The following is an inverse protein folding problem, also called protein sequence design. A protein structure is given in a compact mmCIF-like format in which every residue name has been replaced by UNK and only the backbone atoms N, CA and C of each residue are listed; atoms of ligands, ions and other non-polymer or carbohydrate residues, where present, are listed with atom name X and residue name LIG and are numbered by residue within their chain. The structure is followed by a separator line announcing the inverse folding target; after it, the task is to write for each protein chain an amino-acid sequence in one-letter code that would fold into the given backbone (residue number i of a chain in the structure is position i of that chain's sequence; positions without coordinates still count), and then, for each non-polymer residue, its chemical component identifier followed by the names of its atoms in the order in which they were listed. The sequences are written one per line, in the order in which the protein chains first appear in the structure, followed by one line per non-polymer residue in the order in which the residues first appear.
data_IF_691028299628
#
_entry.id   IF_691028299628
#
_cell.length_a   1.000
_cell.length_b   1.000
_cell.length_c   1.000
_cell.angle_alpha   90.00
_cell.angle_beta   90.00
_cell.angle_gamma   90.00
#
_symmetry.space_group_name_H-M   'P 1'
#
loop_
_entity.id
_entity.type
_entity.pdbx_description
1 polymer ?
#
# COMPACT_ATOMS: atom_id res chain seq x y z
N UNK A 1 41.59 21.88 65.11
CA UNK A 1 41.27 22.23 66.24
C UNK A 1 40.40 23.28 66.14
N UNK A 2 38.95 23.09 65.97
CA UNK A 2 37.88 23.01 67.08
C UNK A 2 36.88 22.72 66.12
N UNK A 3 36.37 21.34 66.24
CA UNK A 3 35.58 20.34 67.59
C UNK A 3 34.29 21.18 68.01
N UNK A 4 33.53 20.90 68.05
CA UNK A 4 32.03 20.74 68.53
C UNK A 4 30.92 22.23 68.62
N UNK A 5 29.81 21.86 68.37
CA UNK A 5 29.14 21.25 69.31
C UNK A 5 27.15 20.92 68.49
N UNK A 6 26.52 20.37 68.82
CA UNK A 6 25.11 20.21 68.81
C UNK A 6 23.88 20.89 68.86
N UNK A 7 23.00 21.03 68.11
CA UNK A 7 21.96 21.84 69.06
C UNK A 7 20.67 21.23 67.93
N UNK A 8 19.89 19.98 68.25
CA UNK A 8 18.69 19.69 68.36
C UNK A 8 17.85 20.38 68.43
N UNK A 9 16.64 21.09 67.65
CA UNK A 9 15.62 22.07 67.66
C UNK A 9 14.84 21.67 66.72
N UNK A 10 13.71 20.39 67.30
CA UNK A 10 12.63 20.12 66.45
C UNK A 10 11.48 20.99 66.51
N UNK A 11 11.30 21.75 65.25
CA UNK A 11 10.30 22.65 65.16
C UNK A 11 9.14 22.05 64.14
N UNK A 12 8.37 21.58 64.38
CA UNK A 12 6.66 20.98 63.66
C UNK A 12 6.09 22.32 63.21
N UNK A 13 6.19 23.15 62.03
CA UNK A 13 5.49 23.98 61.82
C UNK A 13 4.61 23.87 60.25
N UNK A 14 3.81 24.32 60.20
CA UNK A 14 2.01 23.28 59.72
C UNK A 14 2.63 23.58 58.66
N UNK A 15 2.39 22.32 57.61
CA UNK A 15 1.85 22.45 56.16
C UNK A 15 0.36 22.93 55.78
N UNK A 16 1.08 24.53 55.21
CA UNK A 16 -0.30 25.01 54.41
C UNK A 16 -0.32 24.66 53.13
N UNK A 17 -0.92 23.39 53.24
CA UNK A 17 -1.36 22.84 52.04
C UNK A 17 -3.00 23.94 51.17
N UNK A 18 -2.10 24.67 50.33
CA UNK A 18 -2.80 25.41 49.28
C UNK A 18 -3.70 24.60 48.50
N UNK A 19 -4.81 24.39 48.40
CA UNK A 19 -5.34 24.19 47.62
C UNK A 19 -5.18 24.54 45.99
N UNK A 20 -4.22 24.66 45.69
CA UNK A 20 -4.25 24.96 44.15
C UNK A 20 -4.93 24.40 42.92
N UNK A 21 -5.70 25.18 43.12
CA UNK A 21 -6.74 24.92 42.42
C UNK A 21 -6.99 23.84 41.66
N UNK A 22 -8.22 23.78 41.69
CA UNK A 22 -8.72 22.55 40.32
C UNK A 22 -8.71 23.35 39.68
N UNK A 23 -8.12 23.03 38.34
CA UNK A 23 -7.99 23.94 37.21
C UNK A 23 -9.02 23.09 36.70
N UNK A 24 -10.24 23.76 36.54
CA UNK A 24 -11.78 24.07 36.33
C UNK A 24 -11.54 22.90 34.27
N UNK A 25 -11.97 21.71 34.27
CA UNK A 25 -12.40 21.12 33.00
C UNK A 25 -12.31 22.03 31.97
N UNK A 26 -11.05 22.68 31.45
CA UNK A 26 -11.09 23.05 30.15
C UNK A 26 -12.35 22.78 29.34
N UNK A 27 -12.58 24.30 28.92
CA UNK A 27 -14.21 23.62 27.82
C UNK A 27 -13.33 23.22 26.88
N UNK A 28 -13.67 21.99 26.75
CA UNK A 28 -13.24 20.88 25.32
C UNK A 28 -13.50 21.56 24.40
N UNK A 29 -12.78 21.80 23.15
CA UNK A 29 -13.04 22.45 22.09
C UNK A 29 -14.10 21.40 21.47
N UNK A 30 -15.08 21.88 21.24
CA UNK A 30 -16.87 21.47 21.19
C UNK A 30 -16.50 21.63 19.43
N UNK A 31 -16.06 20.67 18.92
CA UNK A 31 -16.35 19.81 17.44
C UNK A 31 -17.64 20.52 16.51
N UNK A 32 -17.69 21.14 16.00
CA UNK A 32 -18.71 22.36 15.19
C UNK A 32 -19.24 21.30 14.34
N UNK A 33 -20.01 20.77 13.61
CA UNK A 33 -20.53 19.77 12.94
C UNK A 33 -20.57 20.71 11.19
N UNK A 34 -21.27 22.21 11.54
CA UNK A 34 -21.86 23.39 10.38
C UNK A 34 -20.00 23.72 9.74
N UNK A 35 -19.03 23.62 10.58
CA UNK A 35 -17.84 24.31 10.15
C UNK A 35 -16.77 22.85 9.63
N UNK A 36 -17.24 21.88 10.21
CA UNK A 36 -16.59 20.90 9.21
C UNK A 36 -17.60 20.24 7.94
N UNK A 37 -18.55 20.52 7.91
CA UNK A 37 -19.30 20.38 7.11
C UNK A 37 -19.45 21.64 5.75
N UNK A 38 -18.68 22.58 6.08
CA UNK A 38 -18.70 23.83 5.05
C UNK A 38 -17.46 23.41 4.64
N UNK A 39 -16.02 23.19 5.66
CA UNK A 39 -14.82 22.89 4.54
C UNK A 39 -14.95 21.39 3.89
N UNK A 40 -15.87 20.94 4.12
CA UNK A 40 -16.26 19.05 2.74
C UNK A 40 -16.57 20.08 1.92
N UNK A 41 -17.61 21.00 1.94
CA UNK A 41 -18.23 21.44 0.84
C UNK A 41 -17.79 21.86 -0.04
N UNK A 42 -16.43 22.77 0.15
CA UNK A 42 -15.67 23.67 -0.61
C UNK A 42 -14.76 22.61 -1.21
N UNK A 43 -13.85 21.88 -0.76
CA UNK A 43 -13.03 20.90 -1.07
C UNK A 43 -13.57 19.73 -1.68
N UNK A 44 -15.09 19.49 -1.99
CA UNK A 44 -15.50 18.62 -2.63
C UNK A 44 -16.63 19.40 -3.76
N UNK A 45 -16.52 20.53 -4.08
CA UNK A 45 -17.25 21.14 -4.97
C UNK A 45 -16.45 21.07 -6.40
N UNK A 46 -16.97 21.20 -7.39
CA UNK A 46 -16.55 21.05 -8.61
C UNK A 46 -15.43 22.17 -9.10
N UNK A 47 -15.50 23.28 -8.48
CA UNK A 47 -14.81 24.34 -8.72
C UNK A 47 -13.00 23.89 -8.17
N UNK A 48 -12.85 22.61 -7.41
CA UNK A 48 -11.73 22.20 -7.08
C UNK A 48 -11.24 21.31 -7.94
N UNK A 49 -12.32 20.28 -8.39
CA UNK A 49 -11.71 19.27 -10.06
C UNK A 49 -11.24 18.07 -8.92
N UNK A 50 -11.00 18.14 -7.69
CA UNK A 50 -10.34 17.36 -7.11
C UNK A 50 -9.29 17.89 -5.71
N UNK A 51 -8.61 16.78 -5.88
CA UNK A 51 -7.34 17.13 -5.22
C UNK A 51 -6.18 15.95 -4.85
N UNK A 52 -5.86 15.91 -5.96
CA UNK A 52 -5.27 14.31 -6.77
C UNK A 52 -3.35 15.52 -6.95
N UNK A 53 -2.36 14.98 -6.39
CA UNK A 53 -0.78 15.44 -6.62
C UNK A 53 -1.17 15.71 -8.05
N UNK A 54 -0.17 16.87 -8.40
CA UNK A 54 0.15 16.81 -9.20
C UNK A 54 -1.12 17.94 -10.79
N UNK A 55 -1.89 17.83 -9.69
CA UNK A 55 -3.31 18.61 -10.67
C UNK A 55 -3.46 20.04 -10.35
N UNK A 56 -4.09 21.00 -11.04
CA UNK A 56 -5.00 22.10 -10.44
C UNK A 56 -5.66 21.94 -9.32
N UNK A 57 -6.56 21.22 -9.13
CA UNK A 57 -6.82 21.05 -7.09
C UNK A 57 -6.07 20.80 -6.38
N UNK A 58 -5.05 20.19 -6.68
CA UNK A 58 -3.84 20.23 -5.44
C UNK A 58 -3.56 21.77 -5.28
N UNK A 59 -2.86 22.49 -6.34
CA UNK A 59 -2.90 23.92 -5.94
C UNK A 59 -4.18 24.45 -4.90
N UNK A 60 -5.45 24.37 -5.57
CA UNK A 60 -6.39 24.88 -4.94
C UNK A 60 -6.78 24.61 -3.21
N UNK A 61 -6.81 22.92 -3.33
CA UNK A 61 -6.70 22.23 -2.09
C UNK A 61 -5.36 22.76 -0.91
N UNK A 62 -4.72 23.18 -1.24
CA UNK A 62 -2.96 23.64 -0.54
C UNK A 62 -3.67 25.17 -0.14
N UNK A 63 -3.66 25.66 -1.11
CA UNK A 63 -3.99 27.18 -0.69
C UNK A 63 -5.25 27.53 0.26
N UNK A 64 -6.41 27.05 0.22
CA UNK A 64 -7.48 26.64 0.83
C UNK A 64 -7.30 26.08 2.03
N UNK A 65 -6.23 25.30 2.13
CA UNK A 65 -5.82 25.26 3.56
C UNK A 65 -4.68 25.55 4.31
N UNK A 66 -3.77 26.50 3.64
CA UNK A 66 -3.35 28.10 4.10
C UNK A 66 -4.35 28.57 4.70
N UNK A 67 -5.03 29.30 4.09
CA UNK A 67 -6.28 30.03 4.24
C UNK A 67 -6.73 29.93 5.51
N UNK A 68 -7.09 28.63 5.97
CA UNK A 68 -7.83 27.97 7.01
C UNK A 68 -6.89 28.13 8.15
N UNK A 69 -5.77 27.90 7.95
CA UNK A 69 -4.64 27.71 9.06
C UNK A 69 -3.91 29.17 9.53
N UNK A 70 -4.05 30.31 8.48
CA UNK A 70 -4.01 31.53 8.43
C UNK A 70 -5.11 32.62 9.69
N UNK A 71 -6.16 31.71 9.28
CA UNK A 71 -7.81 32.12 9.63
C UNK A 71 -7.93 32.55 11.55
N UNK A 72 -6.75 30.86 11.52
CA UNK A 72 -7.06 30.54 13.26
C UNK A 72 -5.23 31.00 13.81
N UNK A 73 -4.65 31.80 13.06
CA UNK A 73 -3.34 32.46 13.90
C UNK A 73 -2.44 31.50 14.00
N UNK A 74 -2.28 30.43 13.28
CA UNK A 74 -1.51 29.47 12.84
C UNK A 74 -0.10 30.08 12.22
N UNK A 75 1.05 30.06 12.64
CA UNK A 75 1.90 30.25 11.68
C UNK A 75 2.59 29.17 10.96
N UNK A 76 3.87 29.94 9.60
CA UNK A 76 4.26 28.48 8.56
C UNK A 76 4.94 27.61 9.61
N UNK A 77 5.20 26.65 9.25
CA UNK A 77 6.45 25.71 9.71
C UNK A 77 7.06 24.85 8.67
N UNK A 78 6.55 24.86 7.38
CA UNK A 78 7.30 24.93 6.15
C UNK A 78 8.43 24.74 5.96
N UNK A 79 9.24 24.34 4.41
CA UNK A 79 10.50 24.81 3.93
C UNK A 79 11.15 26.20 4.33
N UNK A 80 12.66 25.87 4.93
CA UNK A 80 13.13 27.24 4.97
C UNK A 80 13.27 28.22 3.94
N UNK A 81 13.04 29.40 4.09
CA UNK A 81 13.48 30.40 3.47
C UNK A 81 14.46 30.79 3.63
N UNK A 82 15.39 31.92 2.55
CA UNK A 82 16.45 32.41 1.95
C UNK A 82 16.47 33.79 3.29
N UNK A 83 15.15 34.12 4.03
CA UNK A 83 15.40 35.76 5.03
C UNK A 83 15.37 34.98 6.04
N UNK A 84 15.51 33.43 6.15
CA UNK A 84 15.29 32.90 7.83
C UNK A 84 13.60 32.80 8.15
N UNK A 85 12.61 32.94 7.44
CA UNK A 85 11.50 32.33 7.64
C UNK A 85 11.33 31.01 7.25
N UNK A 86 9.62 30.56 7.92
CA UNK A 86 9.56 29.59 7.11
C UNK A 86 8.15 29.44 5.67
N UNK A 87 8.18 28.71 5.22
CA UNK A 87 7.35 28.85 4.35
C UNK A 87 5.73 27.91 4.69
N UNK A 88 4.17 28.22 3.73
CA UNK A 88 3.55 27.74 4.17
C UNK A 88 3.53 26.32 4.36
N UNK A 89 4.08 25.51 2.86
CA UNK A 89 4.48 24.35 2.32
C UNK A 89 5.79 23.68 3.09
N UNK A 90 6.30 22.09 2.64
CA UNK A 90 6.99 21.28 2.64
C UNK A 90 7.34 20.70 1.39
N UNK A 91 8.01 21.07 0.03
CA UNK A 91 8.15 20.07 -0.75
C UNK A 91 8.18 19.17 -0.64
N UNK A 92 7.31 18.20 -1.36
CA UNK A 92 7.45 16.62 -1.41
C UNK A 92 7.89 16.00 -3.07
N UNK A 93 9.31 15.56 -2.65
CA UNK A 93 9.63 14.77 -4.06
C UNK A 93 9.27 13.40 -4.06
N UNK A 94 8.26 13.49 -5.24
CA UNK A 94 7.41 11.87 -5.86
C UNK A 94 7.89 11.76 -7.41
N UNK A 95 8.25 10.98 -7.40
CA UNK A 95 8.22 9.97 -8.65
C UNK A 95 6.44 9.78 -9.15
N UNK A 96 6.45 10.23 -10.49
CA UNK A 96 5.21 10.59 -11.22
C UNK A 96 5.82 9.14 -12.28
N UNK A 97 4.20 8.21 -12.75
CA UNK A 97 4.70 7.69 -13.45
C UNK A 97 3.42 7.40 -14.24
N UNK A 98 3.44 6.92 -15.86
CA UNK A 98 2.69 6.97 -16.18
C UNK A 98 2.45 5.99 -17.17
N UNK A 99 1.70 4.71 -17.80
CA UNK A 99 1.66 3.61 -18.83
C UNK A 99 1.38 4.69 -19.69
N UNK A 100 2.14 4.75 -20.69
CA UNK A 100 2.00 5.26 -22.57
C UNK A 100 1.47 4.56 -23.62
N UNK A 101 0.59 4.57 -24.61
CA UNK A 101 0.51 4.06 -25.51
C UNK A 101 -0.42 2.19 -25.02
N UNK A 102 -0.47 2.26 -25.89
CA UNK A 102 -1.28 0.62 -25.36
C UNK A 102 -0.39 -0.44 -24.70
N UNK A 103 -1.38 -1.21 -23.95
CA UNK A 103 -0.90 -2.70 -23.37
C UNK A 103 -0.59 -3.86 -24.13
N UNK A 104 -0.09 -4.29 -24.41
CA UNK A 104 -0.09 -6.19 -24.81
C UNK A 104 0.12 -6.36 -23.70
N UNK A 105 -0.78 -7.35 -23.17
CA UNK A 105 -0.76 -8.70 -22.09
C UNK A 105 -1.67 -9.84 -22.51
N UNK A 106 -0.75 -10.79 -22.19
CA UNK A 106 -1.23 -11.84 -22.60
C UNK A 106 -1.02 -13.22 -21.96
N UNK A 107 -1.55 -14.18 -21.70
CA UNK A 107 -0.85 -15.92 -21.55
C UNK A 107 -0.63 -16.68 -22.74
N UNK A 108 0.78 -17.20 -22.93
CA UNK A 108 0.58 -18.39 -23.47
C UNK A 108 0.39 -19.96 -23.01
N UNK A 109 -0.95 -20.27 -23.91
CA UNK A 109 -1.65 -21.71 -22.60
C UNK A 109 -1.50 -22.83 -23.98
N UNK A 110 -0.67 -24.19 -23.64
CA UNK A 110 -0.70 -24.87 -24.57
C UNK A 110 -0.52 -24.29 -25.86
N UNK A 111 0.91 -23.20 -25.84
CA UNK A 111 1.04 -22.95 -27.19
C UNK A 111 0.42 -21.68 -28.13
N UNK A 112 -0.50 -21.59 -27.44
CA UNK A 112 -2.19 -20.76 -28.23
C UNK A 112 -1.76 -19.46 -27.08
N UNK A 113 -1.63 -17.97 -27.82
CA UNK A 113 -1.91 -17.02 -27.13
C UNK A 113 -3.26 -16.30 -26.73
N UNK A 114 -3.56 -16.33 -25.54
CA UNK A 114 -5.03 -15.87 -24.96
C UNK A 114 -4.54 -13.94 -24.30
N UNK A 115 -4.78 -13.02 -25.28
CA UNK A 115 -4.92 -12.00 -24.75
C UNK A 115 -5.71 -11.49 -23.94
N UNK A 116 -5.24 -10.34 -23.15
CA UNK A 116 -6.37 -9.95 -21.86
C UNK A 116 -6.41 -8.47 -21.68
N UNK A 117 -7.90 -8.41 -22.38
CA UNK A 117 -8.79 -6.89 -21.85
C UNK A 117 -7.86 -6.28 -20.71
N UNK A 118 -7.46 -4.86 -21.23
CA UNK A 118 -7.07 -4.19 -19.76
C UNK A 118 -8.08 -3.74 -19.43
N UNK A 119 -8.17 -3.37 -17.88
CA UNK A 119 -9.26 -2.94 -17.01
C UNK A 119 -10.70 -3.65 -17.34
N UNK A 120 -10.35 -4.77 -17.63
CA UNK A 120 -11.63 -5.66 -17.71
C UNK A 120 -11.25 -7.10 -17.26
N UNK A 121 -10.22 -7.37 -17.66
CA UNK A 121 -9.86 -8.78 -17.15
C UNK A 121 -8.17 -8.70 -16.57
N UNK A 122 -7.38 -7.68 -16.80
CA UNK A 122 -6.20 -7.37 -16.20
C UNK A 122 -5.95 -5.74 -16.26
N UNK A 123 -5.60 -5.59 -14.61
CA UNK A 123 -5.12 -4.25 -14.35
C UNK A 123 -3.85 -4.26 -14.14
N UNK A 124 -3.11 -3.13 -14.64
CA UNK A 124 -1.57 -2.70 -14.69
C UNK A 124 -1.63 -1.74 -14.57
N UNK A 125 -0.21 -1.33 -13.61
CA UNK A 125 0.16 -0.35 -13.08
C UNK A 125 1.71 0.04 -13.97
N UNK A 126 1.55 1.46 -13.82
CA UNK A 126 3.06 1.88 -14.63
C UNK A 126 3.98 1.57 -13.37
N UNK A 127 4.81 1.14 -14.16
CA UNK A 127 5.99 0.36 -13.52
C UNK A 127 6.64 1.85 -12.53
N UNK A 128 7.35 1.69 -11.67
CA UNK A 128 7.70 2.77 -10.78
C UNK A 128 9.09 2.32 -10.86
N UNK A 129 9.71 1.70 -11.42
CA UNK A 129 11.32 1.47 -11.58
C UNK A 129 12.02 2.68 -12.16
N UNK A 130 11.30 3.35 -12.45
CA UNK A 130 12.55 4.31 -13.68
C UNK A 130 12.69 3.78 -15.04
N UNK A 131 11.78 2.83 -15.70
CA UNK A 131 12.27 2.13 -16.62
C UNK A 131 11.51 2.85 -18.01
N UNK A 132 11.83 3.42 -18.85
CA UNK A 132 10.82 3.65 -19.88
C UNK A 132 10.07 2.95 -20.80
N UNK A 133 10.33 1.59 -20.72
CA UNK A 133 8.96 0.38 -20.68
C UNK A 133 9.24 -0.81 -20.00
N UNK A 134 8.24 -1.39 -19.80
CA UNK A 134 8.52 -2.87 -19.45
C UNK A 134 8.39 -4.13 -20.87
N UNK A 135 9.02 -4.70 -21.08
CA UNK A 135 9.35 -6.15 -22.05
C UNK A 135 9.10 -7.22 -20.80
N UNK A 136 7.98 -8.14 -20.80
CA UNK A 136 8.24 -9.78 -20.31
C UNK A 136 7.67 -10.28 -21.11
N UNK A 137 8.11 -11.59 -21.80
CA UNK A 137 8.36 -12.20 -22.58
C UNK A 137 8.28 -13.84 -22.32
N UNK A 138 7.49 -14.35 -22.40
CA UNK A 138 7.30 -15.75 -21.75
C UNK A 138 7.53 -16.15 -20.52
N UNK A 139 7.28 -15.45 -19.55
CA UNK A 139 7.69 -15.51 -18.17
C UNK A 139 7.12 -16.81 -17.65
N UNK A 140 7.70 -17.99 -16.50
CA UNK A 140 7.41 -18.37 -16.41
C UNK A 140 5.86 -17.97 -15.10
N UNK A 141 5.11 -18.60 -14.89
CA UNK A 141 3.91 -18.24 -13.52
C UNK A 141 3.63 -19.26 -12.21
N UNK A 142 4.05 -18.94 -11.27
CA UNK A 142 4.54 -19.38 -10.63
C UNK A 142 3.36 -19.33 -9.32
N UNK A 143 2.38 -19.95 -8.86
CA UNK A 143 1.29 -19.34 -7.96
C UNK A 143 2.03 -19.62 -6.47
N UNK A 144 2.08 -19.01 -5.83
CA UNK A 144 2.66 -18.51 -4.28
C UNK A 144 2.05 -18.35 -3.16
N UNK A 145 0.32 -18.82 -3.16
CA UNK A 145 -0.41 -18.45 -2.01
C UNK A 145 -0.54 -17.21 -2.32
N UNK A 146 -1.19 -16.89 -0.85
CA UNK A 146 -1.09 -15.48 -0.38
C UNK A 146 0.61 -14.44 -0.75
N UNK A 147 1.31 -15.19 -0.87
CA UNK A 147 2.62 -14.69 -1.30
C UNK A 147 3.14 -14.03 0.40
N UNK A 148 3.33 -14.99 1.25
CA UNK A 148 3.38 -14.65 2.75
C UNK A 148 4.92 -14.78 3.11
N UNK A 149 6.10 -13.86 3.91
CA UNK A 149 7.09 -14.48 4.77
C UNK A 149 7.16 -13.71 5.77
N UNK A 150 6.81 -14.52 6.54
CA UNK A 150 6.50 -14.00 8.20
C UNK A 150 7.22 -14.84 8.67
N UNK A 151 8.71 -14.95 9.15
CA UNK A 151 9.20 -15.90 9.65
C UNK A 151 8.99 -15.80 11.45
N UNK A 152 8.64 -14.29 12.05
CA UNK A 152 8.48 -14.27 13.27
C UNK A 152 6.76 -14.92 13.70
N UNK A 153 5.97 -15.48 12.41
CA UNK A 153 4.94 -16.34 13.01
C UNK A 153 5.47 -17.68 11.94
N UNK A 154 6.66 -17.97 11.46
CA UNK A 154 6.65 -19.10 10.99
C UNK A 154 6.26 -19.77 9.56
N UNK A 155 5.89 -18.27 8.60
CA UNK A 155 4.85 -18.81 7.54
C UNK A 155 5.94 -18.03 6.53
N UNK A 156 6.21 -19.10 5.57
CA UNK A 156 6.82 -18.56 3.94
C UNK A 156 5.79 -19.38 3.18
N UNK A 157 5.33 -19.22 2.24
CA UNK A 157 4.85 -19.23 1.02
C UNK A 157 5.77 -19.69 -0.09
N UNK A 158 7.08 -19.25 -0.17
CA UNK A 158 8.11 -19.25 -1.07
C UNK A 158 8.39 -20.64 -1.12
N UNK A 159 9.34 -20.85 0.17
CA UNK A 159 9.60 -21.99 0.47
C UNK A 159 11.17 -22.04 -0.46
N UNK A 160 11.63 -21.14 -0.30
CA UNK A 160 13.10 -20.83 -0.83
C UNK A 160 13.20 -21.49 -2.67
N UNK A 161 12.18 -21.84 -3.36
CA UNK A 161 12.30 -21.72 -4.43
C UNK A 161 12.36 -20.03 -5.16
N UNK A 162 13.61 -20.50 -6.34
CA UNK A 162 13.98 -19.39 -7.35
C UNK A 162 13.23 -18.93 -8.16
N UNK A 163 12.73 -17.40 -7.73
CA UNK A 163 11.30 -17.01 -8.19
C UNK A 163 12.18 -15.82 -9.07
N UNK A 164 13.36 -15.66 -9.47
CA UNK A 164 14.20 -14.96 -10.41
C UNK A 164 13.36 -14.58 -11.96
N UNK A 165 12.93 -13.65 -12.30
CA UNK A 165 12.72 -13.92 -13.56
C UNK A 165 11.25 -14.34 -14.20
N UNK A 166 10.41 -15.01 -12.95
CA UNK A 166 8.85 -15.16 -13.36
C UNK A 166 8.04 -14.65 -12.63
N UNK A 167 7.08 -14.58 -13.07
CA UNK A 167 5.42 -14.08 -12.70
C UNK A 167 4.80 -14.49 -11.86
N UNK A 168 4.52 -13.86 -10.26
CA UNK A 168 3.77 -14.76 -9.29
C UNK A 168 2.62 -14.52 -9.50
N UNK A 169 1.66 -15.27 -9.03
CA UNK A 169 0.23 -15.38 -9.38
C UNK A 169 0.15 -15.78 -7.48
N UNK A 170 -0.51 -14.10 -6.71
CA UNK A 170 -0.73 -14.33 -5.30
C UNK A 170 -2.41 -14.06 -5.29
N UNK A 171 -3.07 -14.61 -3.87
CA UNK A 171 -3.84 -14.24 -3.40
C UNK A 171 -3.79 -12.57 -2.78
N UNK A 172 -5.35 -12.06 -2.90
CA UNK A 172 -5.51 -11.23 -2.24
C UNK A 172 -6.01 -11.32 -0.49
N UNK A 173 -5.69 -10.45 0.48
CA UNK A 173 -5.49 -10.85 1.76
C UNK A 173 -4.61 -11.81 2.80
N UNK A 174 -4.94 -11.97 3.84
CA UNK A 174 -3.98 -12.96 4.38
C UNK A 174 -4.66 -14.64 4.02
N UNK A 175 -3.94 -15.73 4.86
CA UNK A 175 -4.12 -16.90 4.64
C UNK A 175 -5.24 -17.36 5.56
N UNK A 176 -5.33 -16.64 6.71
CA UNK A 176 -7.02 -17.10 7.25
C UNK A 176 -7.71 -16.17 7.23
N UNK A 177 -8.06 -15.21 6.36
CA UNK A 177 -9.19 -14.69 6.33
C UNK A 177 -10.63 -15.29 5.93
N UNK A 178 -10.44 -16.41 5.68
CA UNK A 178 -11.66 -17.04 5.37
C UNK A 178 -11.48 -18.39 6.16
N UNK A 179 -10.38 -18.93 6.95
CA UNK A 179 -10.67 -20.29 7.80
C UNK A 179 -10.86 -19.31 9.01
N UNK A 180 -10.82 -18.09 9.23
CA UNK A 180 -10.79 -18.03 10.99
C UNK A 180 -9.77 -18.58 11.85
N UNK A 181 -9.78 -18.01 12.94
CA UNK A 181 -8.98 -18.18 13.92
C UNK A 181 -8.71 -19.69 14.52
N UNK A 182 -9.74 -20.50 14.24
CA UNK A 182 -10.51 -22.05 14.95
C UNK A 182 -9.86 -22.77 13.96
N UNK A 183 -8.32 -22.80 13.22
CA UNK A 183 -7.98 -24.11 12.55
C UNK A 183 -6.66 -24.41 12.71
N UNK A 184 -5.61 -25.28 12.50
CA UNK A 184 -4.06 -25.63 13.21
C UNK A 184 -3.75 -24.50 12.50
N UNK A 185 -3.50 -23.75 11.68
CA UNK A 185 -3.18 -22.89 10.97
C UNK A 185 -3.67 -21.36 11.28
N UNK A 186 -4.47 -21.24 11.79
CA UNK A 186 -5.49 -19.83 11.69
C UNK A 186 -5.29 -18.89 12.91
N UNK A 187 -5.84 -17.90 12.92
CA UNK A 187 -4.85 -17.26 14.09
C UNK A 187 -3.71 -16.37 14.00
N UNK A 188 -3.00 -16.72 12.85
CA UNK A 188 -1.69 -16.19 12.62
C UNK A 188 -1.90 -14.63 12.23
N UNK A 189 -2.99 -14.20 11.66
CA UNK A 189 -3.05 -13.35 10.68
C UNK A 189 -4.40 -12.72 10.88
N UNK A 190 -5.12 -12.65 12.00
CA UNK A 190 -5.92 -11.98 12.57
C UNK A 190 -7.47 -12.16 12.14
N UNK A 191 -7.87 -12.91 11.40
CA UNK A 191 -8.75 -13.52 10.36
C UNK A 191 -9.15 -12.79 9.53
N UNK A 192 -10.52 -12.22 9.82
CA UNK A 192 -11.23 -10.79 8.82
C UNK A 192 -10.57 -9.50 9.30
N UNK A 193 -9.68 -9.50 10.28
CA UNK A 193 -8.65 -7.75 10.38
C UNK A 193 -7.27 -8.23 8.92
N UNK A 194 -7.67 -7.79 8.04
CA UNK A 194 -6.35 -7.87 7.34
C UNK A 194 -5.08 -7.08 8.23
N UNK A 195 -3.81 -7.84 8.56
CA UNK A 195 -2.77 -7.11 8.50
C UNK A 195 -1.69 -7.05 7.86
N UNK A 196 -0.72 -6.43 7.96
CA UNK A 196 -0.04 -5.93 6.70
C UNK A 196 0.57 -6.91 5.29
N UNK A 197 0.98 -8.46 6.01
CA UNK A 197 0.66 -9.51 5.02
C UNK A 197 -0.28 -9.19 4.01
N UNK A 198 -1.61 -9.28 4.48
CA UNK A 198 -2.44 -9.09 3.16
C UNK A 198 -2.56 -8.16 2.11
N UNK A 199 -1.75 -7.00 2.41
CA UNK A 199 -1.95 -5.72 1.79
C UNK A 199 -1.25 -6.17 0.48
N UNK A 200 -1.80 -5.63 -0.87
CA UNK A 200 -1.69 -5.94 -2.00
C UNK A 200 0.02 -5.36 -2.07
N UNK A 201 -0.05 -4.27 -1.40
CA UNK A 201 1.77 -3.76 -1.29
C UNK A 201 2.64 -4.18 -1.30
N UNK A 202 2.45 -4.64 0.09
CA UNK A 202 3.20 -6.04 0.41
C UNK A 202 3.44 -6.97 -0.14
N UNK A 203 2.59 -7.79 -1.16
CA UNK A 203 2.87 -8.78 -2.38
C UNK A 203 3.45 -7.99 -3.37
N UNK A 204 3.71 -6.81 -3.49
CA UNK A 204 4.51 -6.32 -4.94
C UNK A 204 6.12 -6.35 -4.21
N UNK A 205 6.09 -5.32 -2.70
CA UNK A 205 7.40 -5.09 -2.47
C UNK A 205 7.86 -6.91 -1.96
N UNK A 206 7.50 -7.53 -1.36
CA UNK A 206 7.71 -9.53 -1.57
C UNK A 206 8.20 -10.17 -2.48
N UNK A 207 7.73 -9.17 -3.84
CA UNK A 207 7.53 -9.97 -5.33
C UNK A 207 8.88 -9.69 -5.32
N UNK A 208 9.05 -8.03 -5.36
CA UNK A 208 10.61 -7.66 -5.60
C UNK A 208 11.54 -8.42 -4.43
N UNK A 209 11.76 -8.55 -3.78
CA UNK A 209 12.65 -9.11 -2.42
C UNK A 209 12.79 -10.19 -3.10
N UNK A 210 12.03 -11.02 -3.64
CA UNK A 210 12.07 -13.02 -3.80
C UNK A 210 12.89 -12.24 -5.48
N UNK A 211 13.37 -10.88 -6.31
CA UNK A 211 14.23 -10.97 -7.15
C UNK A 211 12.67 -11.48 -8.66
N UNK A 212 11.39 -11.60 -8.18
CA UNK A 212 10.46 -11.80 -9.91
C UNK A 212 10.47 -10.66 -10.67
N UNK A 213 10.18 -11.20 -11.91
CA UNK A 213 9.95 -10.26 -12.71
C UNK A 213 8.27 -9.67 -12.52
N UNK A 214 7.40 -9.79 -12.21
CA UNK A 214 6.60 -9.02 -11.87
C UNK A 214 5.46 -10.08 -10.58
N UNK A 215 4.15 -9.45 -10.34
CA UNK A 215 2.78 -10.54 -10.01
C UNK A 215 1.84 -10.15 -10.55
N UNK A 216 1.03 -10.85 -10.45
CA UNK A 216 -0.70 -10.87 -10.54
C UNK A 216 -1.21 -11.19 -9.50
N UNK A 217 -1.68 -10.26 -8.86
CA UNK A 217 -3.04 -10.34 -7.82
C UNK A 217 -4.57 -10.83 -8.41
N UNK A 218 -4.80 -12.06 -7.99
CA UNK A 218 -6.28 -12.80 -8.22
C UNK A 218 -7.20 -12.30 -6.95
N UNK A 219 -7.73 -11.11 -8.32
CA UNK A 219 -8.81 -10.33 -7.14
C UNK A 219 -9.82 -10.75 -6.78
N UNK A 220 -10.47 -11.12 -5.71
CA UNK A 220 -11.61 -11.70 -4.93
C UNK A 220 -12.45 -10.29 -3.86
N UNK A 221 -13.72 -10.40 -4.51
CA UNK A 221 -14.54 -9.66 -3.65
C UNK A 221 -14.17 -8.71 -2.10
N UNK A 222 -14.56 -10.38 -1.43
CA UNK A 222 -14.35 -10.39 -0.46
C UNK A 222 -13.18 -10.00 0.28
N UNK A 223 -12.38 -10.45 0.11
CA UNK A 223 -10.80 -10.71 0.08
C UNK A 223 -10.04 -9.30 0.18
N UNK A 224 -10.89 -8.73 -1.38
CA UNK A 224 -10.44 -7.55 -1.21
C UNK A 224 -11.05 -5.92 -0.76
N UNK A 225 -12.08 -6.73 0.03
CA UNK A 225 -13.31 -5.68 0.80
C UNK A 225 -13.71 -4.45 -0.26
N UNK A 226 -13.36 -4.65 -1.90
CA UNK A 226 -14.25 -3.99 -2.87
C UNK A 226 -14.43 -4.68 -4.30
N UNK A 227 -14.84 -4.58 -5.05
CA UNK A 227 -15.12 -4.84 -6.23
C UNK A 227 -14.38 -4.49 -7.28
N UNK A 228 -14.33 -5.21 -8.29
CA UNK A 228 -13.31 -5.08 -9.88
C UNK A 228 -13.10 -3.24 -9.64
N UNK A 229 -14.24 -2.34 -9.78
CA UNK A 229 -14.00 -0.99 -10.34
C UNK A 229 -12.81 -0.50 -9.47
N UNK A 230 -12.79 -0.66 -8.14
CA UNK A 230 -11.77 -0.05 -7.43
C UNK A 230 -10.77 -0.38 -7.87
N UNK A 231 -10.61 -1.69 -8.24
CA UNK A 231 -8.80 -2.11 -8.94
C UNK A 231 -8.60 -1.67 -10.04
N UNK A 232 -9.53 -1.42 -11.22
CA UNK A 232 -9.14 -0.93 -12.40
C UNK A 232 -8.81 0.43 -12.23
N UNK A 233 -9.76 1.21 -11.44
CA UNK A 233 -9.49 2.92 -11.34
C UNK A 233 -8.41 3.09 -10.92
N UNK A 234 -8.06 2.31 -9.58
CA UNK A 234 -6.46 2.64 -8.54
C UNK A 234 -5.08 2.22 -9.43
N UNK A 235 -5.51 1.18 -10.35
CA UNK A 235 -4.48 0.57 -11.17
C UNK A 235 -3.96 1.19 -12.67
N UNK A 236 -5.10 1.58 -13.29
CA UNK A 236 -5.34 2.83 -14.30
C UNK A 236 -4.77 4.26 -14.17
N UNK A 237 -4.53 5.09 -13.25
CA UNK A 237 -4.47 6.11 -12.78
C UNK A 237 -2.56 6.18 -12.81
N UNK A 238 -2.35 7.25 -12.49
CA UNK A 238 -0.67 8.05 -12.78
C UNK A 238 -0.78 7.06 -11.55
N UNK A 239 0.72 6.56 -11.21
CA UNK A 239 1.13 6.07 -10.35
C UNK A 239 2.41 7.23 -9.43
N UNK A 240 2.11 7.33 -8.29
CA UNK A 240 3.07 7.91 -7.38
C UNK A 240 3.57 7.04 -6.34
N UNK A 241 5.27 7.43 -6.05
CA UNK A 241 5.95 6.93 -5.22
C UNK A 241 7.20 7.92 -4.57
N UNK A 242 7.71 7.94 -3.42
CA UNK A 242 8.66 8.29 -3.09
C UNK A 242 10.30 8.28 -3.94
N UNK A 243 10.44 9.13 -4.12
CA UNK A 243 11.64 9.49 -4.95
C UNK A 243 13.10 8.15 -4.01
N UNK A 244 13.00 6.80 -4.41
CA UNK A 244 13.92 6.14 -4.13
C UNK A 244 15.15 5.77 -4.92
N UNK A 245 16.39 5.67 -4.10
CA UNK A 245 17.70 5.33 -4.59
C UNK A 245 17.66 4.03 -5.41
N UNK A 246 16.77 3.26 -5.13
CA UNK A 246 16.79 1.56 -5.51
C UNK A 246 15.69 1.33 -5.61
N UNK A 247 14.65 1.71 -6.79
CA UNK A 247 13.04 1.30 -6.80
C UNK A 247 12.84 -0.37 -6.95
N UNK A 248 13.71 -1.14 -7.40
CA UNK A 248 13.45 -2.31 -8.07
C UNK A 248 13.88 -3.24 -6.72
N UNK A 249 13.96 -2.69 -6.08
CA UNK A 249 14.21 -3.42 -4.10
C UNK A 249 12.71 -3.23 -3.68
N UNK A 250 11.84 -2.48 -4.06
CA UNK A 250 10.30 -2.31 -3.32
C UNK A 250 9.36 -2.92 -4.67
N UNK A 251 9.49 -2.51 -5.55
CA UNK A 251 8.78 -2.99 -6.87
C UNK A 251 9.65 -3.77 -8.05
N UNK A 252 8.48 -4.90 -8.18
CA UNK A 252 8.88 -5.71 -9.32
C UNK A 252 8.82 -4.65 -11.12
N UNK A 253 9.04 -4.77 -11.85
CA UNK A 253 9.04 -4.22 -12.90
C UNK A 253 7.34 -4.67 -13.81
N UNK A 254 6.70 -5.78 -12.77
CA UNK A 254 5.45 -5.89 -13.43
C UNK A 254 4.36 -5.92 -12.26
N UNK A 255 3.66 -4.89 -11.85
CA UNK A 255 2.22 -4.92 -10.58
C UNK A 255 0.83 -4.76 -11.36
N UNK A 256 0.29 -5.87 -11.46
CA UNK A 256 -0.79 -5.80 -11.82
C UNK A 256 -2.00 -7.07 -10.99
N UNK A 257 -3.24 -6.75 -11.17
CA UNK A 257 -4.50 -7.87 -10.56
C UNK A 257 -5.13 -8.80 -11.81
N UNK A 258 -5.44 -9.72 -11.75
CA UNK A 258 -6.57 -10.51 -12.48
C UNK A 258 -7.94 -10.44 -11.63
N UNK A 259 -9.10 -10.79 -12.52
CA UNK A 259 -9.98 -11.49 -12.26
C UNK A 259 -9.92 -12.82 -11.63
N UNK A 260 -10.63 -12.98 -10.69
CA UNK A 260 -10.83 -14.26 -10.51
C UNK A 260 -11.31 -15.64 -11.01
N UNK A 261 -11.90 -14.80 -12.44
CA UNK A 261 -12.43 -16.39 -12.97
C UNK A 261 -10.92 -16.77 -14.15
N UNK A 262 -10.37 -15.33 -14.39
CA UNK A 262 -8.87 -15.24 -15.13
C UNK A 262 -8.10 -16.38 -14.14
N UNK A 263 -8.12 -16.60 -13.19
CA UNK A 263 -7.18 -17.34 -12.74
C UNK A 263 -7.79 -18.50 -12.44
N UNK A 264 -8.86 -18.71 -12.76
CA UNK A 264 -9.75 -20.01 -12.50
C UNK A 264 -9.02 -20.41 -13.61
N UNK A 265 -9.73 -20.15 -14.74
CA UNK A 265 -8.94 -20.65 -16.20
C UNK A 265 -7.86 -20.74 -16.64
N UNK A 266 -6.96 -19.99 -15.82
CA UNK A 266 -5.44 -20.65 -15.81
C UNK A 266 -4.95 -21.59 -15.52
N UNK A 267 -5.55 -22.10 -14.23
CA UNK A 267 -5.21 -22.91 -13.59
C UNK A 267 -5.69 -24.43 -13.57
N UNK A 268 -6.94 -24.12 -14.14
CA UNK A 268 -7.74 -25.31 -15.08
C UNK A 268 -6.86 -25.53 -16.04
N UNK A 269 -6.27 -24.44 -17.10
CA UNK A 269 -5.15 -25.11 -18.10
C UNK A 269 -4.05 -25.80 -17.82
N UNK A 270 -3.37 -25.61 -16.73
CA UNK A 270 -2.60 -25.83 -16.14
C UNK A 270 -2.83 -27.30 -15.58
N UNK A 271 -3.89 -27.47 -15.44
CA UNK A 271 -3.80 -29.08 -14.86
C UNK A 271 -4.44 -28.66 -13.40
N UNK A 272 -4.83 -27.87 -12.64
CA UNK A 272 -5.03 -27.50 -11.26
C UNK A 272 -6.26 -26.99 -10.61
N UNK A 273 -7.13 -27.45 -10.05
CA UNK A 273 -8.21 -27.24 -9.43
C UNK A 273 -8.21 -25.70 -8.90
N UNK A 274 -8.39 -24.96 -8.94
CA UNK A 274 -8.22 -23.25 -8.00
C UNK A 274 -8.54 -23.07 -6.75
N UNK A 275 -9.85 -24.08 -6.83
CA UNK A 275 -10.27 -24.29 -5.44
C UNK A 275 -9.66 -24.73 -4.11
N UNK A 276 -9.26 -25.69 -5.15
CA UNK A 276 -8.01 -26.78 -4.37
C UNK A 276 -7.30 -26.47 -3.82
N UNK A 277 -6.04 -25.47 -4.65
CA UNK A 277 -4.75 -25.08 -4.56
C UNK A 277 -5.16 -23.78 -3.39
N UNK A 278 -6.15 -23.11 -3.59
CA UNK A 278 -6.03 -22.09 -2.43
C UNK A 278 -6.58 -22.45 -1.32
N UNK A 279 -7.29 -23.90 -1.37
CA UNK A 279 -7.10 -24.02 0.08
C UNK A 279 -6.47 -24.86 0.70
N UNK A 280 -5.11 -25.48 -0.23
CA UNK A 280 -4.02 -26.06 0.31
C UNK A 280 -2.78 -24.37 0.55
N UNK A 281 -2.97 -23.41 0.44
CA UNK A 281 -2.33 -22.09 0.25
C UNK A 281 -2.91 -21.30 1.87
N UNK A 282 -3.91 -22.10 2.84
CA UNK A 282 -4.40 -21.85 3.63
C UNK A 282 -3.50 -22.14 4.92
N UNK A 283 -2.82 -22.65 4.63
CA UNK A 283 -1.75 -24.09 5.22
C UNK A 283 -0.85 -23.75 5.22
N UNK A 284 0.21 -23.54 6.41
CA UNK A 284 1.86 -23.40 6.80
C UNK A 284 2.56 -24.61 5.90
N UNK A 285 2.06 -25.73 5.98
CA UNK A 285 2.18 -26.98 4.77
C UNK A 285 2.20 -26.76 2.99
N UNK A 286 1.51 -25.22 2.44
CA UNK A 286 1.54 -25.23 1.42
C UNK A 286 3.10 -25.25 0.83
N UNK A 287 3.19 -25.18 -0.57
CA UNK A 287 4.12 -25.47 -1.53
C UNK A 287 4.01 -24.64 -2.77
N UNK A 288 5.11 -23.59 -3.02
CA UNK A 288 4.48 -22.79 -4.01
C UNK A 288 4.67 -23.80 -5.81
N UNK A 289 3.27 -23.50 -6.59
CA UNK A 289 3.10 -24.43 -7.81
C UNK A 289 3.48 -23.57 -8.90
N UNK A 290 4.32 -24.05 -10.13
CA UNK A 290 4.43 -23.60 -11.45
C UNK A 290 3.43 -23.91 -12.18
N UNK A 291 2.59 -23.09 -12.50
CA UNK A 291 1.44 -22.98 -13.69
C UNK A 291 1.77 -23.78 -14.89
N UNK A 292 2.25 -25.21 -14.85
CA UNK A 292 2.97 -26.00 -16.24
C UNK A 292 2.23 -25.70 -17.56
N UNK A 293 2.74 -25.45 -18.88
CA UNK A 293 2.38 -25.27 -19.99
C UNK A 293 1.77 -23.79 -19.91
N UNK A 294 1.36 -22.79 -19.15
CA UNK A 294 1.21 -21.30 -19.47
C UNK A 294 2.49 -20.50 -18.94
N UNK A 295 2.22 -19.19 -19.92
CA UNK A 295 3.52 -18.62 -19.65
C UNK A 295 2.67 -16.88 -19.76
N UNK A 296 3.74 -16.12 -19.08
CA UNK A 296 3.06 -14.46 -19.12
C UNK A 296 3.89 -13.62 -19.91
N UNK A 297 2.94 -12.65 -20.82
CA UNK A 297 4.09 -11.87 -21.68
C UNK A 297 3.39 -10.76 -21.14
N UNK A 298 4.01 -9.26 -21.24
CA UNK A 298 3.36 -8.06 -21.36
C UNK A 298 4.55 -7.19 -22.00
N UNK A 299 3.85 -5.92 -22.61
CA UNK A 299 4.69 -4.84 -23.04
C UNK A 299 3.97 -3.93 -22.76
N UNK A 300 4.65 -2.57 -22.18
CA UNK A 300 4.33 -1.34 -22.61
C UNK A 300 4.96 -0.14 -22.29
N UNK A 301 4.39 0.74 -23.15
CA UNK A 301 5.86 1.92 -22.23
C UNK A 301 5.23 2.73 -21.33
N UNK A 302 6.24 3.25 -20.25
CA UNK A 302 5.76 3.86 -19.35
C UNK A 302 6.99 5.28 -19.46
N UNK A 303 6.21 6.62 -18.94
CA UNK A 303 6.43 7.98 -18.96
C UNK A 303 6.85 8.00 -17.30
N UNK A 304 7.86 8.53 -16.68
CA UNK A 304 8.13 8.78 -15.64
C UNK A 304 9.15 10.13 -15.32
N UNK A 305 8.42 11.23 -14.50
CA UNK A 305 9.50 12.36 -14.22
C UNK A 305 9.77 12.32 -12.25
N UNK A 306 10.31 13.10 -12.03
CA UNK A 306 10.13 13.53 -10.31
C UNK A 306 9.45 14.88 -10.39
N UNK A 307 8.50 15.12 -9.94
CA UNK A 307 7.36 16.50 -9.73
C UNK A 307 8.07 16.81 -8.09
N UNK A 308 7.03 17.96 -7.89
CA UNK A 308 7.45 18.61 -6.46
C UNK A 308 5.83 18.53 -5.87
N UNK A 309 4.82 17.98 -5.25
CA UNK A 309 3.95 18.23 -4.68
C UNK A 309 3.53 19.17 -3.44
#
# INVERSE_FOLDING_TARGET
MKRLLLATALIVAPMLAHPCFAQGAADTPKIDPAKLSAHIKVLSSDAFEGRGPATAGETKAVGYIVEQMKAIGLEPAGDPQKDGTRAWTQDVPLGKFDIKGPVDAHFTIGGKTVPLARNEQIAIRAAMTNVDSVAIKDAPLVFVGYGVKAPERHWDDFKGLDLKGKVLVVLINDPDFETGPNTKDGGDFGGKAMTYYGRWTYKYEEAARQGAAGVLVVHETAPAAYGWATVKNSNGATMFDIVRKEPAKSHPNLEAWIQRDVAVELFNAAGLDFEAVKKQAQSRGFKPVELKGATFSAAYAVDHSVIVS
#
